data_IF_989808695475
#
_entry.id   IF_989808695475
#
_cell.length_a   1.000
_cell.length_b   1.000
_cell.length_c   1.000
_cell.angle_alpha   90.00
_cell.angle_beta   90.00
_cell.angle_gamma   90.00
#
_symmetry.space_group_name_H-M   'P 1'
#
loop_
_entity.id
_entity.type
_entity.pdbx_description
1 polymer ?
#
# COMPACT_ATOMS: atom_id res chain seq x y z
N UNK A 1 1.57 -19.55 -9.71
CA UNK A 1 2.29 -19.28 -11.18
C UNK A 1 1.27 -17.77 -11.32
N UNK A 2 2.25 -16.80 -11.20
CA UNK A 2 1.93 -15.74 -11.70
C UNK A 2 1.27 -15.15 -12.47
N UNK A 3 0.26 -14.27 -12.07
CA UNK A 3 -0.89 -13.58 -13.22
C UNK A 3 -0.82 -12.39 -13.60
N UNK A 4 -0.28 -11.89 -14.84
CA UNK A 4 0.25 -10.13 -14.91
C UNK A 4 -1.51 -9.94 -15.31
N UNK A 5 -1.73 -8.36 -14.93
CA UNK A 5 -2.65 -8.00 -14.84
C UNK A 5 -3.70 -7.97 -13.56
N UNK A 6 -3.35 -8.77 -12.46
CA UNK A 6 -4.13 -9.06 -12.00
C UNK A 6 -4.09 -7.30 -10.06
N UNK A 7 -3.23 -6.71 -10.74
CA UNK A 7 -2.67 -5.93 -9.70
C UNK A 7 -1.85 -6.40 -8.42
N UNK A 8 -1.31 -7.18 -8.64
CA UNK A 8 -0.52 -8.20 -7.49
C UNK A 8 1.11 -8.16 -7.74
N UNK A 9 1.66 -7.41 -7.59
CA UNK A 9 3.25 -7.71 -8.07
C UNK A 9 4.02 -8.97 -7.82
N UNK A 10 3.74 -10.00 -9.04
CA UNK A 10 4.62 -11.73 -8.58
C UNK A 10 5.97 -11.83 -8.77
N UNK A 11 6.35 -12.53 -8.16
CA UNK A 11 7.53 -13.22 -8.82
C UNK A 11 7.84 -13.42 -10.44
N UNK A 12 8.57 -12.70 -11.13
CA UNK A 12 8.92 -12.58 -12.47
C UNK A 12 8.39 -11.23 -13.27
N UNK A 13 7.59 -10.62 -12.38
CA UNK A 13 6.94 -9.26 -13.03
C UNK A 13 7.98 -8.12 -12.75
N UNK A 14 7.97 -6.81 -13.27
CA UNK A 14 8.39 -5.92 -13.14
C UNK A 14 7.61 -4.86 -12.34
N UNK A 15 6.02 -4.72 -12.72
CA UNK A 15 5.38 -3.82 -12.13
C UNK A 15 4.13 -4.76 -12.39
N UNK A 16 3.10 -4.50 -12.05
CA UNK A 16 1.34 -4.79 -12.31
C UNK A 16 0.41 -3.87 -11.83
N UNK A 17 -0.25 -3.33 -12.89
CA UNK A 17 -0.83 -2.28 -12.54
C UNK A 17 -2.81 -2.40 -12.87
N UNK A 18 -2.88 -3.39 -13.12
CA UNK A 18 -4.29 -4.26 -13.23
C UNK A 18 -4.16 -4.33 -14.59
N UNK A 19 -5.64 -4.47 -14.91
CA UNK A 19 -5.90 -4.38 -16.65
C UNK A 19 -5.64 -2.93 -16.98
N UNK A 20 -6.59 -3.11 -18.78
CA UNK A 20 -6.09 -1.95 -19.50
C UNK A 20 -7.06 -0.97 -18.72
N UNK A 21 -8.20 -1.18 -18.43
CA UNK A 21 -8.82 -0.19 -17.24
C UNK A 21 -8.72 0.15 -15.87
N UNK A 22 -8.19 -0.33 -15.15
CA UNK A 22 -7.47 -0.18 -14.00
C UNK A 22 -6.09 0.28 -14.08
N UNK A 23 -5.33 -0.02 -15.21
CA UNK A 23 -3.72 0.81 -15.03
C UNK A 23 -4.08 2.42 -15.07
N UNK A 24 -3.60 2.89 -13.98
CA UNK A 24 -3.34 4.07 -13.32
C UNK A 24 -1.80 4.60 -14.12
N UNK A 25 -0.92 3.84 -14.18
CA UNK A 25 0.54 3.70 -14.59
C UNK A 25 0.98 3.50 -16.28
N UNK A 26 -0.21 4.06 -17.23
CA UNK A 26 -0.05 3.24 -18.62
C UNK A 26 1.28 3.17 -19.23
N UNK A 27 1.60 4.65 -18.88
CA UNK A 27 2.87 4.81 -19.33
C UNK A 27 4.55 4.22 -18.87
N UNK A 28 3.73 3.92 -17.42
CA UNK A 28 5.38 3.09 -16.56
C UNK A 28 5.02 1.71 -16.95
N UNK A 29 3.80 1.06 -17.05
CA UNK A 29 3.53 -0.23 -17.10
C UNK A 29 3.17 -0.84 -18.44
N UNK A 30 3.48 -1.59 -19.00
CA UNK A 30 2.66 -2.64 -19.45
C UNK A 30 1.99 -3.52 -19.25
N UNK A 31 0.24 -3.31 -19.57
CA UNK A 31 -0.29 -4.17 -18.75
C UNK A 31 -0.53 -5.66 -18.70
N UNK A 32 -0.57 -5.96 -20.23
CA UNK A 32 -0.42 -7.29 -20.82
C UNK A 32 0.70 -7.96 -20.53
N UNK A 33 2.01 -7.57 -20.41
CA UNK A 33 3.20 -8.15 -20.54
C UNK A 33 3.76 -8.14 -19.12
N UNK A 34 3.58 -6.84 -18.23
CA UNK A 34 4.11 -6.70 -16.30
C UNK A 34 5.18 -6.51 -16.50
N UNK A 35 5.61 -5.71 -17.60
CA UNK A 35 7.27 -4.73 -18.08
C UNK A 35 6.83 -3.45 -17.83
N UNK A 36 8.23 -3.01 -16.95
CA UNK A 36 8.03 -1.72 -17.09
C UNK A 36 8.27 -0.99 -18.46
N UNK A 37 8.05 0.07 -18.90
CA UNK A 37 8.35 0.96 -20.39
C UNK A 37 9.32 1.61 -19.93
N UNK A 38 10.40 1.36 -21.21
CA UNK A 38 11.64 2.35 -21.59
C UNK A 38 12.27 3.04 -19.96
N UNK A 39 12.59 3.91 -19.27
CA UNK A 39 13.49 4.08 -18.11
C UNK A 39 12.44 4.51 -17.08
N UNK A 40 11.31 3.73 -16.74
CA UNK A 40 10.49 3.75 -15.53
C UNK A 40 11.06 2.98 -14.39
N UNK A 41 11.03 4.14 -13.52
CA UNK A 41 11.97 3.16 -11.91
C UNK A 41 10.84 2.44 -11.54
N UNK A 42 9.45 2.40 -11.73
CA UNK A 42 8.22 2.22 -10.91
C UNK A 42 7.14 2.00 -12.18
N UNK A 43 6.18 1.16 -11.81
CA UNK A 43 4.64 1.01 -12.65
C UNK A 43 3.47 0.80 -12.28
N UNK A 44 3.79 0.23 -10.65
CA UNK A 44 3.24 -0.15 -10.02
C UNK A 44 3.39 0.28 -8.32
N UNK A 45 1.69 -0.14 -7.58
CA UNK A 45 2.34 0.70 -5.78
C UNK A 45 2.20 2.01 -5.49
N UNK A 46 1.87 1.99 -4.44
CA UNK A 46 1.37 3.45 -3.93
C UNK A 46 2.61 4.87 -3.53
N UNK A 47 3.48 3.95 -3.70
CA UNK A 47 4.83 4.92 -3.44
C UNK A 47 5.35 5.19 -5.33
N UNK A 48 4.48 4.93 -6.11
CA UNK A 48 4.74 4.94 -7.41
C UNK A 48 4.29 6.48 -7.66
N UNK A 49 5.46 7.36 -8.54
CA UNK A 49 4.31 8.76 -8.87
C UNK A 49 4.47 8.75 -10.56
N UNK A 50 2.86 9.26 -10.92
CA UNK A 50 2.72 8.97 -12.77
C UNK A 50 3.95 9.36 -13.24
N UNK A 51 4.43 10.11 -13.02
CA UNK A 51 6.00 10.17 -13.64
C UNK A 51 6.72 9.13 -13.97
N UNK A 52 6.39 7.66 -13.26
CA UNK A 52 6.99 6.53 -13.35
C UNK A 52 8.25 6.55 -12.07
N UNK A 53 8.05 7.35 -11.43
CA UNK A 53 9.56 7.36 -10.37
C UNK A 53 9.04 7.31 -9.16
N UNK A 54 9.85 7.07 -8.31
CA UNK A 54 9.39 6.52 -6.73
C UNK A 54 9.56 7.94 -5.93
N UNK A 55 8.23 7.42 -5.18
CA UNK A 55 7.92 8.42 -4.29
C UNK A 55 8.98 9.23 -3.33
N UNK A 56 9.37 10.09 -2.81
CA UNK A 56 10.41 10.66 -1.83
C UNK A 56 9.80 9.96 -0.50
N UNK A 57 10.85 9.61 0.05
CA UNK A 57 11.10 9.08 1.51
C UNK A 57 10.11 9.98 2.48
N UNK A 58 9.08 9.83 3.65
CA UNK A 58 8.08 10.72 4.09
C UNK A 58 7.35 10.56 3.41
N UNK A 59 6.98 10.47 1.92
CA UNK A 59 5.56 10.85 1.75
C UNK A 59 4.87 9.87 1.86
N UNK A 60 3.10 9.61 2.67
CA UNK A 60 2.04 9.47 2.82
C UNK A 60 1.80 8.37 2.02
N UNK A 61 1.80 6.67 2.13
CA UNK A 61 1.38 6.21 1.37
C UNK A 61 -0.07 5.22 1.99
N UNK A 62 0.05 5.06 2.77
CA UNK A 62 -1.11 4.22 3.65
C UNK A 62 -1.44 4.85 4.65
N UNK A 63 -3.23 5.41 5.49
CA UNK A 63 -3.61 5.97 5.84
C UNK A 63 -3.72 5.06 7.20
N UNK A 64 -3.37 5.35 8.46
CA UNK A 64 -3.90 5.01 9.50
C UNK A 64 -5.45 4.42 9.61
N UNK A 65 -6.04 3.58 9.33
CA UNK A 65 -7.47 3.18 9.83
C UNK A 65 -8.23 3.64 10.81
N UNK A 66 -7.56 3.58 12.21
CA UNK A 66 -8.11 3.84 13.46
C UNK A 66 -7.17 5.25 14.08
N UNK A 67 -6.74 6.15 14.26
CA UNK A 67 -6.07 7.00 14.92
C UNK A 67 -5.44 6.31 16.34
N UNK A 68 -5.93 5.68 16.65
CA UNK A 68 -5.19 5.49 18.31
C UNK A 68 -4.70 3.78 18.34
N UNK A 69 -4.80 2.85 17.19
CA UNK A 69 -4.15 1.59 17.25
C UNK A 69 -3.62 1.66 16.17
N UNK A 70 -3.79 2.20 15.38
CA UNK A 70 -2.94 2.28 13.59
C UNK A 70 -2.18 3.13 13.31
N UNK A 71 -1.26 3.09 12.48
CA UNK A 71 -0.03 3.92 12.25
C UNK A 71 -0.29 4.20 10.57
N UNK A 72 0.13 5.64 10.59
CA UNK A 72 0.28 5.90 9.38
C UNK A 72 1.54 5.70 8.34
N UNK A 73 1.87 4.43 7.51
CA UNK A 73 3.08 4.23 6.60
C UNK A 73 3.31 5.54 5.74
N UNK A 74 4.45 5.18 5.41
CA UNK A 74 5.38 6.70 4.77
C UNK A 74 6.24 5.86 3.67
N UNK A 75 6.16 6.24 2.76
CA UNK A 75 7.23 5.55 1.75
C UNK A 75 8.75 5.48 2.38
N UNK A 76 9.69 4.95 2.32
CA UNK A 76 10.59 4.71 1.97
C UNK A 76 11.58 5.65 0.97
N UNK A 77 11.30 5.67 -0.02
CA UNK A 77 12.28 6.21 -0.87
C UNK A 77 13.10 5.23 -2.09
N UNK A 78 12.75 3.77 -1.86
CA UNK A 78 13.49 2.98 -2.44
C UNK A 78 12.50 1.66 -3.11
N UNK A 79 11.24 1.94 -2.70
CA UNK A 79 10.17 0.77 -3.03
C UNK A 79 9.03 1.56 -3.67
N UNK A 80 8.69 1.12 -4.79
CA UNK A 80 7.16 1.53 -5.29
C UNK A 80 5.96 0.90 -4.46
N UNK A 81 6.66 0.05 -3.83
CA UNK A 81 5.10 -0.50 -2.50
C UNK A 81 5.47 0.47 -0.92
N UNK A 82 4.40 0.34 -0.40
CA UNK A 82 4.14 1.38 1.03
C UNK A 82 5.07 -0.39 1.56
N UNK A 83 5.70 0.15 2.72
CA UNK A 83 6.14 -0.65 3.18
C UNK A 83 4.99 -1.13 4.92
N UNK A 84 5.15 -2.09 5.53
CA UNK A 84 4.10 -2.92 5.59
C UNK A 84 3.50 -2.57 6.84
N UNK A 85 2.27 -2.72 6.67
CA UNK A 85 1.55 -1.87 7.76
C UNK A 85 1.84 -2.40 8.90
N UNK A 86 1.43 -1.54 9.86
CA UNK A 86 2.45 -1.64 11.40
C UNK A 86 1.09 -0.53 12.28
N UNK A 87 0.58 -1.71 13.05
CA UNK A 87 -0.42 -0.65 14.11
C UNK A 87 0.13 -1.39 15.58
N UNK A 88 -0.73 -0.73 16.53
CA UNK A 88 0.28 -0.59 18.23
C UNK A 88 -0.42 -1.82 18.41
N UNK A 89 0.44 -2.61 19.34
CA UNK A 89 0.51 -4.11 19.73
C UNK A 89 -1.21 -4.04 20.60
N UNK A 90 -1.72 -5.42 20.18
CA UNK A 90 -2.67 -6.04 20.64
C UNK A 90 -2.84 -5.64 21.88
N UNK A 91 -3.89 -5.32 22.40
CA UNK A 91 -4.09 -5.10 23.78
C UNK A 91 -3.68 -3.77 24.44
N UNK A 92 -3.31 -3.12 23.63
CA UNK A 92 -3.01 -1.15 23.57
C UNK A 92 -3.99 -0.72 24.35
N UNK A 93 -4.37 0.08 25.19
CA UNK A 93 -5.15 0.96 25.62
C UNK A 93 -5.84 2.08 24.73
N UNK A 94 -6.88 1.95 24.35
CA UNK A 94 -7.75 2.79 23.85
C UNK A 94 -9.09 3.54 24.01
N UNK A 95 -9.42 4.44 23.29
CA UNK A 95 -10.96 5.45 24.10
C UNK A 95 -11.02 5.15 25.64
N UNK A 96 -9.56 6.20 26.15
CA UNK A 96 -9.64 6.34 27.52
C UNK A 96 -9.16 5.52 28.06
N UNK A 97 -9.04 4.12 27.80
CA UNK A 97 -8.95 2.88 28.44
C UNK A 97 -10.02 2.04 29.25
N UNK A 98 -11.03 2.62 28.28
CA UNK A 98 -12.37 1.98 28.43
C UNK A 98 -12.40 0.42 27.25
N UNK A 99 -11.21 0.21 25.97
CA UNK A 99 -11.20 -0.37 25.39
C UNK A 99 -9.84 -0.62 25.15
N UNK A 100 -9.32 -1.80 24.29
CA UNK A 100 -8.25 -2.66 23.83
C UNK A 100 -8.06 -2.24 22.18
N UNK A 101 -7.40 -1.88 21.61
CA UNK A 101 -6.47 -2.22 20.39
C UNK A 101 -6.16 -3.92 19.88
N UNK A 102 -6.88 -3.84 18.63
CA UNK A 102 -6.67 -5.53 17.85
C UNK A 102 -6.46 -5.20 16.48
N UNK A 103 -5.69 -5.92 15.61
CA UNK A 103 -5.34 -5.60 14.07
C UNK A 103 -5.45 -3.92 13.90
N UNK A 104 -5.00 -2.96 14.78
CA UNK A 104 -5.20 -1.98 13.50
C UNK A 104 -6.60 -1.05 14.46
N UNK A 105 -7.43 -1.94 15.16
CA UNK A 105 -8.51 -1.13 15.33
C UNK A 105 -9.18 -1.32 16.93
N UNK A 106 -9.49 -0.16 17.48
CA UNK A 106 -10.13 -0.23 18.73
C UNK A 106 -11.48 -0.86 19.09
N UNK A 107 -11.56 -2.10 19.94
CA UNK A 107 -12.30 -3.00 20.00
C UNK A 107 -13.35 -2.56 20.91
N UNK A 108 -14.23 -1.72 20.82
CA UNK A 108 -15.34 -1.44 22.04
C UNK A 108 -16.56 -2.15 21.88
N UNK A 109 -17.11 -2.47 22.79
CA UNK A 109 -18.35 -3.02 23.03
C UNK A 109 -19.38 -2.48 22.13
N UNK A 110 -19.27 -0.69 22.22
CA UNK A 110 -20.60 -0.17 21.50
C UNK A 110 -20.67 -0.04 20.18
N UNK A 111 -19.04 0.10 19.55
CA UNK A 111 -19.13 -0.07 18.02
C UNK A 111 -19.47 -1.37 17.12
N UNK A 112 -19.94 -2.66 18.04
CA UNK A 112 -20.11 -3.59 17.94
C UNK A 112 -21.63 -4.13 18.10
N UNK A 113 -22.39 -3.19 18.28
CA UNK A 113 -23.89 -3.34 18.48
C UNK A 113 -24.56 -2.52 16.95
#
# INVERSE_FOLDING_TARGET
>A
QAVCGNGIMEAGEECDCGNETECQFKECCDHETCRLKGSAQCGSGACCMPTCELSASGTPCRKAVDPECDFTEYCDGSSSHCVPDTFALNGHLCRLGSAYCYNGRCQALNDQC
#
